data_IF_517377264195
#
_entry.id   IF_517377264195
#
_cell.length_a   1.000
_cell.length_b   1.000
_cell.length_c   1.000
_cell.angle_alpha   90.00
_cell.angle_beta   90.00
_cell.angle_gamma   90.00
#
_symmetry.space_group_name_H-M   'P 1'
#
loop_
_entity.id
_entity.type
_entity.pdbx_description
1 polymer ?
#
# COMPACT_ATOMS: atom_id res chain seq x y z
N UNK A 1 3.84 0.12 -11.31
CA UNK A 1 3.11 -0.29 -9.73
C UNK A 1 1.89 0.05 -9.39
N UNK A 2 1.61 1.14 -9.30
CA UNK A 2 -0.21 0.96 -9.62
C UNK A 2 -1.24 0.58 -10.27
N UNK A 3 -0.86 0.81 -11.32
CA UNK A 3 -1.58 -0.22 -12.57
C UNK A 3 -1.08 -1.58 -12.71
N UNK A 4 -0.52 -2.00 -12.18
CA UNK A 4 0.36 -3.84 -12.07
C UNK A 4 -0.86 -3.93 -10.93
N UNK A 5 -1.31 -3.35 -9.55
CA UNK A 5 -1.57 -3.42 -8.76
C UNK A 5 -3.45 -3.16 -8.21
N UNK A 6 -4.01 -3.05 -9.96
CA UNK A 6 -5.14 -2.45 -10.27
C UNK A 6 -5.59 -4.03 -10.55
N UNK A 7 -4.94 -4.91 -11.21
CA UNK A 7 -5.73 -6.37 -11.69
C UNK A 7 -4.84 -7.15 -10.65
N UNK A 8 -4.25 -7.35 -9.97
CA UNK A 8 -3.68 -8.20 -8.74
C UNK A 8 -3.51 -7.90 -7.38
N UNK A 9 -3.51 -8.48 -6.75
CA UNK A 9 -3.72 -8.33 -5.11
C UNK A 9 -2.20 -8.12 -4.66
N UNK A 10 -1.10 -8.71 -4.96
CA UNK A 10 0.40 -8.71 -4.75
C UNK A 10 0.99 -8.84 -6.08
N UNK A 11 2.30 -8.05 -5.79
CA UNK A 11 3.02 -7.92 -7.10
C UNK A 11 3.36 -9.21 -7.49
N UNK A 12 3.85 -10.10 -7.02
CA UNK A 12 3.86 -11.49 -8.04
C UNK A 12 3.05 -12.35 -8.33
N UNK A 13 1.44 -12.09 -8.23
CA UNK A 13 0.49 -12.53 -8.46
C UNK A 13 -0.61 -12.67 -7.09
N UNK A 14 -1.20 -14.07 -7.22
CA UNK A 14 -2.34 -14.16 -5.86
C UNK A 14 -2.09 -14.84 -4.27
N UNK A 15 -0.03 -15.16 -4.26
CA UNK A 15 -0.16 -14.81 -3.02
C UNK A 15 0.70 -14.09 -2.46
N UNK A 16 0.86 -13.82 -0.95
CA UNK A 16 1.83 -12.93 -0.67
C UNK A 16 2.95 -13.66 -0.71
N UNK A 17 3.94 -13.18 -1.27
CA UNK A 17 5.67 -14.06 -1.37
C UNK A 17 6.78 -12.30 -0.60
N UNK A 18 7.62 -12.88 -0.56
CA UNK A 18 9.14 -12.50 0.19
C UNK A 18 9.17 -11.01 -0.68
N UNK A 19 9.05 -11.27 -1.69
CA UNK A 19 8.90 -9.72 -3.07
C UNK A 19 8.04 -8.49 -2.30
N UNK A 20 6.80 -9.16 -1.76
CA UNK A 20 6.19 -8.45 -1.19
C UNK A 20 6.35 -7.82 0.17
N UNK A 21 7.26 -8.84 1.22
CA UNK A 21 7.63 -7.96 2.46
C UNK A 21 9.02 -7.59 2.11
N UNK A 22 9.62 -7.93 1.20
CA UNK A 22 10.69 -7.15 0.94
C UNK A 22 10.42 -5.55 0.38
N UNK A 23 9.75 -5.41 -0.95
CA UNK A 23 8.89 -4.28 -1.15
C UNK A 23 8.31 -3.62 -0.13
N UNK A 24 7.13 -3.81 0.35
CA UNK A 24 6.75 -3.52 1.63
C UNK A 24 8.06 -2.42 2.71
N UNK A 25 8.92 -3.20 2.98
CA UNK A 25 9.96 -2.54 4.21
C UNK A 25 10.94 -1.49 2.97
N UNK A 26 10.82 -1.70 1.56
CA UNK A 26 11.53 -0.48 1.09
C UNK A 26 10.70 0.44 0.81
N UNK A 27 9.35 0.46 0.43
CA UNK A 27 8.32 1.41 0.22
C UNK A 27 7.72 2.38 1.47
N UNK A 28 7.97 1.99 2.77
CA UNK A 28 7.67 1.96 4.43
C UNK A 28 7.93 3.94 4.15
N UNK A 29 9.04 4.27 4.49
CA UNK A 29 9.75 5.12 4.21
C UNK A 29 9.14 6.57 3.51
N UNK A 30 9.43 5.55 1.91
CA UNK A 30 8.67 6.51 0.68
C UNK A 30 7.34 7.10 1.04
N UNK A 31 6.18 5.61 1.56
CA UNK A 31 4.24 6.14 1.43
C UNK A 31 4.18 6.91 2.90
N UNK A 32 5.63 6.93 3.85
CA UNK A 32 5.05 7.75 5.01
C UNK A 32 5.43 9.46 4.50
N UNK A 33 6.40 9.51 3.47
CA UNK A 33 6.88 11.13 2.52
C UNK A 33 5.51 11.70 1.95
N UNK A 34 4.80 10.63 1.67
CA UNK A 34 4.18 11.10 0.47
C UNK A 34 2.66 12.21 0.52
N UNK A 35 2.32 13.38 0.35
CA UNK A 35 1.53 14.02 0.77
C UNK A 35 -0.03 13.45 0.22
N UNK A 36 -0.81 13.99 0.91
CA UNK A 36 -2.16 13.50 0.79
C UNK A 36 -2.56 13.43 -0.78
N UNK A 37 -2.31 14.45 -1.92
CA UNK A 37 -2.51 14.42 -2.95
C UNK A 37 -1.89 13.12 -3.83
N UNK A 38 -0.53 12.70 -3.06
CA UNK A 38 0.01 11.63 -4.21
C UNK A 38 -0.62 10.07 -3.29
N UNK A 39 -1.00 10.38 -2.25
CA UNK A 39 -1.69 9.16 -1.52
C UNK A 39 -3.11 9.10 -2.48
N UNK A 40 -4.10 9.75 -2.96
CA UNK A 40 -5.01 9.54 -3.85
C UNK A 40 -4.33 8.97 -5.26
N UNK A 41 -3.52 9.60 -5.30
CA UNK A 41 -2.76 8.80 -6.81
C UNK A 41 -1.93 7.49 -7.22
N UNK A 42 -1.99 7.12 -5.99
CA UNK A 42 -1.47 5.63 -6.06
C UNK A 42 -2.12 4.92 -4.71
N UNK A 43 -3.70 4.59 -4.89
CA UNK A 43 -4.50 3.99 -3.97
C UNK A 43 -4.49 2.48 -4.13
N UNK A 44 -3.46 2.16 -5.27
CA UNK A 44 -3.93 0.33 -5.07
C UNK A 44 -2.53 0.29 -4.54
N UNK A 45 -1.34 1.03 -4.76
CA UNK A 45 -0.13 0.74 -3.95
C UNK A 45 -0.75 1.02 -2.46
N UNK A 46 -1.26 1.96 -1.75
CA UNK A 46 -1.73 2.15 -0.36
C UNK A 46 -2.48 0.77 0.26
N UNK A 47 -3.73 0.59 -0.59
CA UNK A 47 -4.56 -0.91 -0.44
C UNK A 47 -3.45 -1.76 -0.37
N UNK A 48 -2.72 -2.33 -1.47
CA UNK A 48 -1.65 -3.31 -0.88
C UNK A 48 -0.88 -3.54 0.04
N UNK A 49 -0.25 -2.47 0.35
CA UNK A 49 0.53 -2.24 1.53
C UNK A 49 0.32 -2.36 2.93
N UNK A 50 -0.95 -1.90 2.95
CA UNK A 50 -1.83 -1.94 4.06
C UNK A 50 -2.46 -3.47 4.23
N UNK A 51 -2.81 -4.18 3.26
CA UNK A 51 -2.99 -5.54 3.27
C UNK A 51 -1.80 -6.30 3.86
N UNK A 52 -0.36 -5.96 3.10
CA UNK A 52 0.50 -6.47 3.58
C UNK A 52 0.99 -6.49 4.64
N UNK A 53 1.01 -4.93 5.38
CA UNK A 53 1.13 -5.05 6.43
C UNK A 53 0.10 -5.47 7.61
N UNK A 54 -0.88 -5.66 7.30
CA UNK A 54 -1.81 -6.30 8.37
C UNK A 54 -1.94 -7.63 7.99
N UNK A 55 -1.43 -8.35 7.19
CA UNK A 55 -0.99 -9.82 7.02
C UNK A 55 -0.47 -10.55 8.12
N UNK A 56 1.29 -9.34 7.78
CA UNK A 56 2.75 -9.55 8.20
C UNK A 56 2.65 -9.42 10.09
N UNK A 57 1.35 -8.70 10.73
CA UNK A 57 1.08 -8.28 11.93
C UNK A 57 2.07 -7.73 12.54
N UNK A 58 3.33 -6.74 11.80
CA UNK A 58 4.21 -6.21 12.32
C UNK A 58 3.98 -4.84 12.80
N UNK A 59 4.08 -4.38 14.26
CA UNK A 59 4.01 -3.11 14.55
C UNK A 59 5.11 -1.80 14.29
N UNK A 60 5.77 -2.74 13.70
CA UNK A 60 6.61 -1.14 12.71
C UNK A 60 6.16 -0.73 11.55
N UNK A 61 5.01 -1.50 11.28
CA UNK A 61 4.75 -0.54 10.32
C UNK A 61 3.63 0.68 10.55
N UNK A 62 3.51 1.63 10.52
CA UNK A 62 2.36 2.60 11.23
C UNK A 62 1.33 2.35 9.73
N UNK A 63 0.32 1.84 9.73
CA UNK A 63 -0.89 1.82 8.98
C UNK A 63 -1.22 3.52 8.95
N UNK A 64 -0.79 3.42 7.39
CA UNK A 64 -1.45 5.00 6.93
C UNK A 64 -2.67 4.88 6.43
N UNK A 65 -3.59 5.94 7.41
CA UNK A 65 -5.00 5.48 7.32
C UNK A 65 -5.44 6.42 5.64
N UNK A 66 -6.50 5.30 5.44
CA UNK A 66 -6.92 5.84 4.15
C UNK A 66 -8.26 6.29 4.22
N UNK A 67 -8.10 8.09 4.44
CA UNK A 67 -8.99 8.36 4.12
C UNK A 67 -9.86 8.78 2.61
N UNK A 68 -10.71 8.10 2.80
CA UNK A 68 -11.60 8.17 1.32
C UNK A 68 -12.10 9.44 1.86
N UNK A 69 -11.84 10.50 1.14
CA UNK A 69 -12.61 11.98 1.26
C UNK A 69 -13.75 11.73 0.26
N UNK A 70 -14.89 11.98 1.32
CA UNK A 70 -16.38 12.07 0.11
C UNK A 70 -15.89 14.16 0.10
N UNK A 71 -15.50 13.98 -1.20
CA UNK A 71 -15.70 15.15 -1.80
C UNK A 71 -16.38 14.31 -3.16
N UNK A 72 -17.60 15.45 -3.15
CA UNK A 72 -18.50 15.11 -4.03
C UNK A 72 -19.62 14.61 -2.96
N UNK A 73 -20.94 14.73 -2.39
CA UNK A 73 -21.92 15.34 -2.71
C UNK A 73 -22.32 16.41 -1.89
#
# INVERSE_FOLDING_TARGET
MNELLQGTTFITGPRLTEADMLACSVLSPYLHKLTYQDKESFHNVLRWFNHVSTTLNNPKITRIPFQRNKLYI
#
